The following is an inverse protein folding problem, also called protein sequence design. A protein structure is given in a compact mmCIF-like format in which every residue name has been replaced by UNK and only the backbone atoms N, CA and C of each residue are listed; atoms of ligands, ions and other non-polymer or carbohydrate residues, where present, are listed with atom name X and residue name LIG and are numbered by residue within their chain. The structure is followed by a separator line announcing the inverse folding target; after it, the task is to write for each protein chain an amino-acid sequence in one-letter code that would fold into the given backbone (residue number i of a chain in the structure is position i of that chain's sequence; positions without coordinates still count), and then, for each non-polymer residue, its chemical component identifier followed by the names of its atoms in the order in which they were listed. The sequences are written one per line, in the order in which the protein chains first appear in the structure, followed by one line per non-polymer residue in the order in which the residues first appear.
data_IF_880054539151
#
_entry.id   IF_880054539151
#
_cell.length_a   1.000
_cell.length_b   1.000
_cell.length_c   1.000
_cell.angle_alpha   90.00
_cell.angle_beta   90.00
_cell.angle_gamma   90.00
#
_symmetry.space_group_name_H-M   'P 1'
#
loop_
_entity.id
_entity.type
_entity.pdbx_description
1 polymer ?
#
# COMPACT_ATOMS: atom_id res chain seq x y z
N UNK A 1 4.90 -14.75 -12.67
CA UNK A 1 4.01 -15.16 -13.80
C UNK A 1 2.54 -14.10 -13.42
N UNK A 2 1.75 -13.52 -14.41
CA UNK A 2 0.95 -12.70 -14.62
C UNK A 2 -0.23 -13.64 -14.54
N UNK A 3 -1.79 -12.92 -14.40
CA UNK A 3 -2.54 -14.03 -14.42
C UNK A 3 -3.16 -14.00 -15.47
N UNK A 4 -3.19 -13.83 -16.47
CA UNK A 4 -3.11 -13.72 -17.88
C UNK A 4 -2.02 -14.88 -18.74
N UNK A 5 -0.82 -14.80 -17.86
CA UNK A 5 0.32 -15.82 -18.20
C UNK A 5 -0.38 -17.44 -17.77
N UNK A 6 -1.32 -17.46 -16.48
CA UNK A 6 -1.07 -18.89 -16.27
C UNK A 6 -2.70 -19.15 -16.15
N UNK A 7 -3.75 -18.23 -16.85
CA UNK A 7 -4.69 -18.18 -17.25
C UNK A 7 -5.39 -17.86 -18.67
N UNK A 8 -4.43 -17.82 -19.74
CA UNK A 8 -4.76 -17.57 -21.02
C UNK A 8 -5.96 -17.63 -21.60
N UNK A 9 -6.85 -18.71 -21.54
CA UNK A 9 -8.12 -19.04 -21.47
C UNK A 9 -9.08 -18.35 -21.08
N UNK A 10 -8.89 -17.70 -20.22
CA UNK A 10 -9.97 -17.10 -19.15
C UNK A 10 -9.87 -15.53 -18.68
N UNK A 11 -9.03 -15.05 -19.38
CA UNK A 11 -7.94 -13.65 -19.14
C UNK A 11 -9.25 -12.73 -19.41
N UNK A 12 -9.68 -12.84 -20.40
CA UNK A 12 -10.68 -11.94 -20.78
C UNK A 12 -12.15 -12.21 -19.54
N UNK A 13 -12.67 -13.16 -19.28
CA UNK A 13 -13.01 -13.14 -18.11
C UNK A 13 -12.74 -12.58 -16.65
N UNK A 14 -12.00 -13.16 -16.63
CA UNK A 14 -11.44 -12.76 -15.15
C UNK A 14 -11.09 -11.07 -15.80
N UNK A 15 -10.51 -10.58 -16.20
CA UNK A 15 -10.39 -8.68 -16.91
C UNK A 15 -11.82 -8.48 -16.44
N UNK A 16 -13.17 -8.66 -16.97
CA UNK A 16 -13.92 -8.54 -17.20
C UNK A 16 -14.91 -8.59 -15.39
N UNK A 17 -14.64 -9.82 -14.78
CA UNK A 17 -14.53 -10.10 -13.10
C UNK A 17 -14.06 -8.85 -12.45
N UNK A 18 -12.74 -8.52 -12.77
CA UNK A 18 -11.87 -7.46 -12.56
C UNK A 18 -12.89 -6.07 -12.44
N UNK A 19 -13.40 -5.74 -13.35
CA UNK A 19 -13.56 -4.57 -14.16
C UNK A 19 -15.10 -4.06 -12.99
N UNK A 20 -16.22 -5.34 -13.60
CA UNK A 20 -17.12 -5.29 -12.64
C UNK A 20 -17.10 -5.07 -11.14
N UNK A 21 -16.40 -5.69 -10.70
CA UNK A 21 -15.52 -5.77 -9.18
C UNK A 21 -15.34 -4.24 -9.03
N UNK A 22 -14.29 -4.05 -9.25
CA UNK A 22 -13.37 -2.47 -9.13
C UNK A 22 -14.58 -1.31 -9.34
N UNK A 23 -15.77 -1.10 -10.03
CA UNK A 23 -16.73 -0.45 -10.28
C UNK A 23 -17.35 -0.40 -9.29
N UNK A 24 -18.00 -1.51 -8.82
CA UNK A 24 -18.73 -1.77 -7.44
C UNK A 24 -18.05 -1.25 -6.32
N UNK A 25 -17.04 -1.32 -5.81
CA UNK A 25 -16.40 -1.13 -4.86
C UNK A 25 -16.19 0.63 -4.91
N UNK A 26 -15.30 1.19 -6.22
CA UNK A 26 -15.58 2.29 -6.13
C UNK A 26 -16.89 3.32 -5.95
N UNK A 27 -18.21 2.52 -6.88
CA UNK A 27 -19.40 3.12 -6.21
C UNK A 27 -19.96 3.03 -5.15
N UNK A 28 -19.47 2.22 -3.97
CA UNK A 28 -19.38 2.00 -2.86
C UNK A 28 -18.53 3.16 -1.99
N UNK A 29 -17.77 3.73 -2.40
CA UNK A 29 -16.70 4.41 -1.42
C UNK A 29 -17.09 5.75 -2.28
N UNK A 30 -17.81 6.00 -3.24
CA UNK A 30 -18.05 7.84 -3.90
C UNK A 30 -18.19 8.79 -2.69
N UNK A 31 -19.10 8.40 -1.80
CA UNK A 31 -19.12 9.22 -1.09
C UNK A 31 -17.78 9.64 0.12
N UNK A 32 -16.92 9.31 0.24
CA UNK A 32 -15.50 9.06 0.87
C UNK A 32 -14.85 10.54 0.39
N UNK A 33 -14.31 11.18 1.88
CA UNK A 33 -13.36 12.11 1.26
C UNK A 33 -12.57 12.03 0.25
N UNK A 34 -12.01 13.03 -0.56
CA UNK A 34 -11.21 12.48 -1.64
C UNK A 34 -9.87 12.34 -1.66
N UNK A 35 -9.42 12.00 0.01
CA UNK A 35 -7.87 12.32 0.45
C UNK A 35 -8.06 10.71 0.48
N UNK A 36 -9.02 9.78 1.37
CA UNK A 36 -9.63 9.00 1.10
C UNK A 36 -9.72 8.11 -0.19
N UNK A 37 -10.21 8.62 -0.88
CA UNK A 37 -10.76 7.84 -2.04
C UNK A 37 -9.53 8.12 -2.93
N UNK A 38 -8.35 9.42 -2.71
CA UNK A 38 -7.13 8.59 -3.54
C UNK A 38 -6.15 7.62 -2.78
N UNK A 39 -6.24 7.43 -1.70
CA UNK A 39 -5.99 5.80 -1.10
C UNK A 39 -6.59 4.80 -1.87
N UNK A 40 -8.32 4.33 -1.52
CA UNK A 40 -8.75 3.72 -2.09
C UNK A 40 -8.59 3.34 -3.57
N UNK A 41 -8.86 3.83 -4.40
CA UNK A 41 -9.02 3.85 -5.76
C UNK A 41 -7.71 3.71 -6.10
N UNK A 42 -6.37 3.97 -5.64
CA UNK A 42 -5.29 3.97 -6.25
C UNK A 42 -4.47 2.64 -5.90
N UNK A 43 -4.91 2.07 -4.60
CA UNK A 43 -4.07 0.77 -4.52
C UNK A 43 -5.33 -0.44 -3.72
N UNK A 44 -6.17 0.33 -2.83
CA UNK A 44 -6.78 -0.81 -1.64
C UNK A 44 -8.30 -1.60 -2.57
N UNK A 45 -8.73 -0.89 -2.87
CA UNK A 45 -10.04 -1.73 -3.92
C UNK A 45 -9.32 -2.11 -5.40
N UNK A 46 -8.42 -1.75 -6.11
CA UNK A 46 -7.68 -2.48 -6.79
C UNK A 46 -7.43 -3.95 -6.39
N UNK A 47 -6.48 -3.85 -5.60
CA UNK A 47 -6.05 -4.84 -4.58
C UNK A 47 -7.15 -6.04 -4.30
N UNK A 48 -8.33 -5.70 -3.83
CA UNK A 48 -9.30 -6.16 -3.27
C UNK A 48 -10.29 -7.03 -4.15
N UNK A 49 -10.39 -6.24 -5.07
CA UNK A 49 -10.74 -6.65 -6.54
C UNK A 49 -9.73 -7.65 -7.06
N UNK A 50 -8.97 -7.64 -7.55
CA UNK A 50 -7.64 -8.56 -8.35
C UNK A 50 -7.89 -9.68 -7.20
N UNK A 51 -8.10 -9.57 -5.89
CA UNK A 51 -7.81 -10.98 -4.74
C UNK A 51 -9.16 -11.40 -5.00
N UNK A 52 -10.29 -10.66 -4.48
CA UNK A 52 -11.29 -11.86 -4.71
C UNK A 52 -11.88 -12.11 -6.35
N UNK A 53 -11.22 -11.64 -7.40
CA UNK A 53 -11.34 -12.17 -9.17
C UNK A 53 -10.40 -13.63 -8.89
N UNK A 54 -9.27 -13.32 -8.64
CA UNK A 54 -8.15 -14.87 -8.86
C UNK A 54 -9.08 -15.80 -7.54
N UNK A 55 -9.56 -15.39 -6.62
CA UNK A 55 -10.01 -16.74 -5.80
C UNK A 55 -11.58 -17.62 -6.48
N UNK A 56 -11.71 -16.97 -7.66
CA UNK A 56 -12.65 -17.57 -8.32
C UNK A 56 -12.14 -18.77 -9.67
N UNK A 57 -10.79 -18.71 -9.58
CA UNK A 57 -9.71 -19.38 -10.25
C UNK A 57 -8.63 -20.38 -9.41
N UNK A 58 -8.57 -19.68 -8.57
CA UNK A 58 -7.42 -20.39 -7.51
C UNK A 58 -7.44 -20.57 -6.35
N UNK A 59 -6.75 -21.44 -5.48
CA UNK A 59 -6.78 -21.33 -3.88
C UNK A 59 -6.82 -19.93 -3.50
N UNK A 60 -7.65 -19.25 -2.38
CA UNK A 60 -7.05 -18.34 -1.36
C UNK A 60 -5.35 -17.55 -1.33
N UNK A 61 -4.82 -18.23 -0.89
CA UNK A 61 -3.35 -18.54 -0.58
C UNK A 61 -2.52 -18.05 -1.58
N UNK A 62 -2.97 -18.78 -2.77
CA UNK A 62 -2.60 -18.42 -4.38
C UNK A 62 -2.50 -17.63 -4.76
N UNK A 63 -4.06 -16.67 -4.76
CA UNK A 63 -4.44 -15.84 -4.97
C UNK A 63 -3.43 -14.39 -3.93
N UNK A 64 -3.79 -14.52 -2.77
CA UNK A 64 -3.03 -13.48 -2.01
C UNK A 64 -1.60 -13.56 -2.57
N UNK A 65 -0.35 -14.77 -3.01
CA UNK A 65 0.99 -14.47 -3.26
C UNK A 65 0.77 -13.81 -4.43
N UNK A 66 0.09 -14.01 -5.64
CA UNK A 66 -0.41 -13.65 -6.95
C UNK A 66 -0.35 -11.68 -6.56
N UNK A 67 -1.42 -11.59 -5.50
CA UNK A 67 -1.06 -9.96 -5.52
C UNK A 67 -0.11 -9.09 -4.54
N UNK A 68 0.44 -10.04 -3.70
CA UNK A 68 1.12 -9.68 -3.11
C UNK A 68 2.68 -9.25 -3.93
N UNK A 69 3.08 -10.15 -5.07
CA UNK A 69 3.92 -10.54 -5.98
C UNK A 69 3.87 -9.65 -7.22
N UNK A 70 2.48 -8.99 -7.54
CA UNK A 70 2.30 -7.39 -7.89
C UNK A 70 2.93 -6.39 -7.09
N UNK A 71 2.21 -6.38 -5.96
CA UNK A 71 2.64 -4.80 -5.15
C UNK A 71 4.25 -4.85 -4.99
N UNK A 72 4.55 -6.14 -4.43
CA UNK A 72 5.81 -5.92 -4.79
C UNK A 72 6.87 -5.61 -5.75
N UNK A 73 6.49 -5.83 -6.95
CA UNK A 73 6.93 -5.59 -8.16
C UNK A 73 6.96 -3.88 -8.39
N UNK A 74 5.79 -3.09 -7.60
CA UNK A 74 5.26 -2.04 -7.93
C UNK A 74 6.73 -1.45 -7.21
N UNK A 75 6.28 -1.78 -5.81
CA UNK A 75 7.44 -1.39 -4.52
C UNK A 75 8.72 -1.20 -5.17
N UNK A 76 9.41 -2.21 -5.91
CA UNK A 76 10.84 -2.63 -6.54
C UNK A 76 11.04 -1.42 -7.10
N UNK A 77 10.06 -0.76 -8.12
CA UNK A 77 9.88 0.05 -9.54
C UNK A 77 10.26 1.26 -8.88
N UNK A 78 9.49 1.49 -7.65
CA UNK A 78 9.52 2.84 -7.31
C UNK A 78 10.79 3.12 -6.79
N UNK A 79 11.22 2.24 -5.70
CA UNK A 79 12.44 1.98 -4.92
C UNK A 79 13.49 2.62 -6.10
N UNK A 80 14.01 1.59 -6.93
CA UNK A 80 14.90 2.07 -8.32
C UNK A 80 14.65 3.47 -8.52
N UNK A 81 13.08 4.08 -8.92
CA UNK A 81 13.56 5.32 -8.97
C UNK A 81 14.23 6.18 -7.89
N UNK A 82 13.54 6.12 -6.68
CA UNK A 82 13.74 6.87 -5.67
C UNK A 82 15.18 6.98 -5.30
N UNK A 83 16.07 5.62 -5.50
CA UNK A 83 17.59 5.57 -5.47
C UNK A 83 17.85 6.46 -6.16
N UNK A 84 17.78 6.68 -7.66
CA UNK A 84 18.17 7.28 -8.30
C UNK A 84 18.39 8.86 -8.31
N UNK A 85 17.10 9.36 -7.71
CA UNK A 85 17.16 10.65 -6.66
C UNK A 85 18.05 10.76 -5.79
N UNK A 86 17.75 9.81 -4.51
CA UNK A 86 18.99 9.44 -3.72
C UNK A 86 20.23 9.96 -4.03
N UNK A 87 20.63 9.67 -5.02
CA UNK A 87 22.14 9.64 -5.47
C UNK A 87 22.67 10.82 -6.03
N UNK A 88 21.78 11.84 -6.26
CA UNK A 88 21.84 13.37 -6.69
C UNK A 88 23.01 13.96 -5.41
N UNK A 89 24.03 14.48 -5.12
CA UNK A 89 24.50 14.77 -4.05
C UNK A 89 23.78 15.75 -3.49
N UNK A 90 23.81 15.71 -2.00
CA UNK A 90 22.90 16.65 -0.95
C UNK A 90 21.48 16.65 -1.04
N UNK A 91 21.17 15.94 -2.06
CA UNK A 91 19.44 15.49 -1.96
C UNK A 91 19.15 14.73 -0.76
N UNK A 92 19.91 13.77 0.08
CA UNK A 92 19.04 12.62 0.87
C UNK A 92 18.71 13.72 2.18
N UNK A 93 19.41 15.25 2.22
CA UNK A 93 19.08 16.12 3.52
C UNK A 93 17.95 16.29 3.04
N UNK A 94 17.26 16.89 2.28
CA UNK A 94 16.02 17.14 1.99
C UNK A 94 15.02 16.02 1.97
N UNK A 95 15.13 14.70 2.32
CA UNK A 95 14.35 13.73 1.92
C UNK A 95 13.55 13.83 3.18
N UNK A 96 13.90 13.52 4.44
CA UNK A 96 13.64 13.71 5.62
C UNK A 96 12.16 14.92 5.27
N UNK A 97 12.83 16.05 5.29
CA UNK A 97 11.72 17.33 5.71
C UNK A 97 10.54 16.65 4.32
N UNK A 98 11.00 16.54 2.93
CA UNK A 98 9.70 15.87 2.14
C UNK A 98 9.02 14.81 2.74
N UNK A 99 9.66 14.02 3.13
CA UNK A 99 8.77 12.83 3.67
C UNK A 99 8.04 13.13 4.84
N UNK A 100 8.31 13.88 5.52
CA UNK A 100 7.40 14.40 6.98
C UNK A 100 6.45 14.97 6.33
N UNK A 101 6.49 15.79 5.55
CA UNK A 101 5.77 17.12 4.94
C UNK A 101 4.63 16.30 4.24
N UNK A 102 4.87 15.61 3.15
CA UNK A 102 4.58 14.58 1.95
C UNK A 102 3.47 13.78 2.88
N UNK A 103 3.93 12.79 4.34
CA UNK A 103 3.38 11.89 4.99
C UNK A 103 1.72 12.65 6.01
N UNK A 104 2.59 13.87 6.28
CA UNK A 104 1.41 14.58 7.12
C UNK A 104 0.05 14.91 5.97
N UNK A 105 0.47 15.09 4.98
CA UNK A 105 -0.66 15.41 4.35
C UNK A 105 -1.60 14.42 3.48
N UNK A 106 -0.61 13.95 3.22
CA UNK A 106 -1.35 12.22 2.42
C UNK A 106 -1.61 11.30 3.45
N UNK A 107 -1.45 10.91 4.84
CA UNK A 107 -1.82 10.09 5.78
C UNK A 107 -2.64 10.71 6.81
N UNK A 108 -3.20 12.11 6.66
CA UNK A 108 -4.10 12.93 7.50
C UNK A 108 -5.42 12.44 7.91
N UNK A 109 -6.37 12.70 8.80
CA UNK A 109 -7.78 12.63 9.16
C UNK A 109 -8.38 12.25 8.15
N UNK A 110 -8.10 13.46 6.93
CA UNK A 110 -9.23 13.48 6.21
C UNK A 110 -9.00 12.11 5.21
N UNK A 111 -7.96 12.04 4.80
CA UNK A 111 -7.39 10.31 4.79
C UNK A 111 -7.80 9.23 5.60
N UNK A 112 -8.46 9.46 6.26
CA UNK A 112 -9.10 8.31 7.14
C UNK A 112 -7.73 7.69 8.01
N UNK A 113 -6.95 8.11 8.38
CA UNK A 113 -5.63 7.81 9.32
C UNK A 113 -5.92 8.92 10.67
N UNK A 114 -5.09 8.05 11.32
CA UNK A 114 -4.92 8.60 12.71
C UNK A 114 -3.25 8.00 13.04
N UNK A 115 -2.85 9.15 13.71
CA UNK A 115 -1.56 9.23 13.81
C UNK A 115 -0.94 9.81 15.01
N UNK A 116 -0.11 9.28 15.79
CA UNK A 116 0.36 9.97 17.09
C UNK A 116 1.93 10.07 16.39
N UNK A 117 2.51 11.31 16.40
CA UNK A 117 4.05 11.61 16.23
C UNK A 117 4.62 12.51 17.69
N UNK A 118 5.48 11.31 17.26
CA UNK A 118 6.31 11.68 18.57
C UNK A 118 7.39 12.40 18.79
N UNK A 119 7.52 13.46 20.12
CA UNK A 119 9.05 14.40 19.74
C UNK A 119 10.31 13.62 19.75
N UNK A 120 10.48 13.86 18.86
CA UNK A 120 12.07 13.42 18.73
C UNK A 120 13.54 13.86 18.53
N UNK A 121 14.77 13.66 18.62
CA UNK A 121 15.87 14.27 18.81
C UNK A 121 17.01 13.77 17.45
N UNK A 122 18.20 14.58 16.76
CA UNK A 122 18.66 14.13 16.63
C UNK A 122 19.10 13.38 15.00
N UNK A 123 17.46 14.28 14.39
CA UNK A 123 16.98 13.82 13.03
C UNK A 123 16.43 12.47 13.09
N UNK A 124 15.72 12.01 14.08
CA UNK A 124 14.86 10.89 13.82
C UNK A 124 12.97 11.89 14.04
N UNK A 125 12.67 10.96 12.42
CA UNK A 125 11.07 11.15 12.98
C UNK A 125 10.25 9.78 13.10
N UNK A 126 9.39 10.07 14.09
CA UNK A 126 8.31 8.72 14.65
C UNK A 126 6.99 9.35 14.82
N UNK A 127 6.35 7.98 14.24
CA UNK A 127 5.16 8.53 13.64
C UNK A 127 4.40 7.08 14.36
N UNK A 128 3.31 6.59 15.10
CA UNK A 128 3.14 5.54 15.53
C UNK A 128 1.50 5.64 14.39
N UNK A 129 0.85 4.88 13.93
CA UNK A 129 0.03 4.80 12.82
C UNK A 129 -1.01 4.03 13.83
N UNK A 130 -2.13 4.64 14.30
CA UNK A 130 -3.66 3.81 15.31
C UNK A 130 -4.51 3.97 14.28
N UNK A 131 -4.66 4.25 13.39
CA UNK A 131 -5.80 3.96 12.54
C UNK A 131 -5.40 3.91 11.15
N UNK A 132 -5.35 3.02 10.31
CA UNK A 132 -5.21 2.89 8.98
C UNK A 132 -6.94 2.55 8.05
N UNK A 133 -6.59 3.55 6.22
CA UNK A 133 -7.90 2.99 5.92
C UNK A 133 -7.68 1.63 5.10
N UNK A 134 -6.32 1.29 5.31
CA UNK A 134 -6.18 0.03 4.44
C UNK A 134 -6.67 -1.35 5.47
N UNK A 135 -5.81 -1.20 6.41
CA UNK A 135 -6.73 -2.68 7.25
C UNK A 135 -8.19 -2.01 7.22
N UNK A 136 -8.24 -1.00 8.06
CA UNK A 136 -9.78 -0.70 8.01
C UNK A 136 -10.81 -1.63 7.14
N UNK A 137 -10.15 -0.92 5.67
CA UNK A 137 -10.97 -1.07 4.53
C UNK A 137 -10.56 -2.69 4.22
N UNK A 138 -9.64 -3.51 4.71
CA UNK A 138 -9.79 -4.87 4.02
C UNK A 138 -10.41 -5.89 5.03
N UNK A 139 -10.52 -5.41 6.34
CA UNK A 139 -11.23 -6.32 7.57
C UNK A 139 -13.07 -6.21 6.87
N UNK A 140 -13.31 -4.79 6.29
CA UNK A 140 -14.74 -4.62 5.86
C UNK A 140 -15.18 -5.48 4.76
N UNK A 141 -13.92 -5.44 4.01
CA UNK A 141 -14.16 -6.39 2.75
C UNK A 141 -14.39 -8.10 2.98
N UNK A 142 -13.85 -8.31 4.55
CA UNK A 142 -13.88 -9.72 4.69
C UNK A 142 -11.97 -10.08 4.58
N UNK A 143 -11.19 -9.74 3.81
CA UNK A 143 -10.00 -9.51 3.65
C UNK A 143 -8.84 -9.58 4.20
N UNK A 144 -8.59 -9.46 6.04
CA UNK A 144 -7.39 -8.77 6.45
C UNK A 144 -6.31 -9.06 6.20
N UNK A 145 -5.84 -10.35 5.67
CA UNK A 145 -4.62 -11.09 5.50
C UNK A 145 -3.92 -9.83 4.12
N UNK A 146 -4.64 -10.05 3.19
CA UNK A 146 -4.15 -8.73 2.09
C UNK A 146 -3.57 -7.72 2.60
N UNK A 147 -4.29 -7.37 3.78
CA UNK A 147 -3.31 -5.61 4.32
C UNK A 147 -1.64 -5.74 4.83
N UNK A 148 -1.47 -7.03 4.89
CA UNK A 148 0.43 -7.08 5.08
C UNK A 148 0.84 -7.11 3.64
N UNK A 149 0.07 -7.39 2.41
CA UNK A 149 0.87 -6.75 1.24
C UNK A 149 1.50 -5.61 1.07
N UNK A 150 0.45 -4.59 1.20
CA UNK A 150 0.54 -2.82 1.48
C UNK A 150 1.46 -2.63 2.39
N UNK A 151 1.27 -2.92 3.69
CA UNK A 151 2.85 -2.50 4.45
C UNK A 151 3.87 -2.62 4.15
N UNK A 152 4.21 -4.57 3.53
CA UNK A 152 5.57 -4.72 3.04
C UNK A 152 5.99 -4.14 1.64
N UNK A 153 4.96 -3.23 1.14
CA UNK A 153 5.46 -2.41 -0.32
C UNK A 153 6.22 -0.91 0.77
N UNK A 154 5.96 -0.82 1.63
CA UNK A 154 6.72 0.41 2.44
C UNK A 154 8.29 0.24 2.73
N UNK A 155 8.28 -0.79 3.58
CA UNK A 155 8.95 -1.57 3.58
C UNK A 155 10.36 -2.23 2.69
N UNK A 156 9.95 -2.23 1.15
CA UNK A 156 10.72 -2.59 0.19
C UNK A 156 10.82 -0.89 -0.39
N UNK A 157 9.93 -0.16 -0.58
CA UNK A 157 10.07 1.00 -0.71
C UNK A 157 11.64 2.18 -0.22
N UNK A 158 11.16 2.11 1.36
CA UNK A 158 12.12 2.81 2.00
C UNK A 158 13.20 2.67 2.29
N UNK A 159 13.50 1.17 2.95
CA UNK A 159 14.31 0.86 3.05
C UNK A 159 15.56 0.79 2.16
N UNK A 160 16.79 0.55 2.84
CA UNK A 160 17.61 1.32 1.86
C UNK A 160 17.73 2.08 0.85
N UNK A 161 16.95 3.05 0.71
CA UNK A 161 17.33 4.12 -0.23
C UNK A 161 18.46 4.70 -0.32
N UNK A 162 19.22 5.05 0.98
CA UNK A 162 20.69 6.08 0.86
C UNK A 162 20.88 5.39 1.97
N UNK A 163 22.71 5.51 2.36
CA UNK A 163 23.29 4.53 3.84
C UNK A 163 22.63 6.05 4.79
N UNK A 164 22.34 6.83 4.34
CA UNK A 164 21.91 8.29 5.70
C UNK A 164 20.98 8.47 5.84
N UNK A 165 20.35 7.37 5.28
CA UNK A 165 18.55 7.47 5.49
C UNK A 165 18.33 5.90 5.98
N UNK A 166 17.84 6.15 6.87
CA UNK A 166 17.46 4.67 7.86
C UNK A 166 16.02 4.38 7.90
N UNK A 167 14.86 3.98 7.34
CA UNK A 167 13.77 3.44 7.74
C UNK A 167 13.26 1.63 8.59
N UNK A 168 12.68 2.68 9.56
CA UNK A 168 12.74 1.31 10.29
C UNK A 168 11.08 1.28 11.15
N UNK A 169 10.54 0.23 11.33
CA UNK A 169 9.34 -0.29 11.28
C UNK A 169 9.20 -1.12 12.26
N UNK A 170 8.59 -1.28 13.38
CA UNK A 170 8.80 -2.11 14.38
C UNK A 170 7.36 -2.96 14.12
N UNK A 171 6.19 -2.51 13.88
CA UNK A 171 4.97 -3.20 13.93
C UNK A 171 4.24 -2.57 12.91
N UNK A 172 2.73 -2.96 12.68
CA UNK A 172 1.83 -2.83 12.01
C UNK A 172 0.44 -3.28 12.03
N UNK A 173 -0.12 -2.34 11.96
CA UNK A 173 -1.77 -2.55 11.84
C UNK A 173 -2.70 -4.30 11.13
N UNK A 174 -1.91 -3.95 10.31
CA UNK A 174 -2.10 -5.16 9.24
C UNK A 174 -1.83 -6.71 9.40
N UNK A 175 -0.83 -6.71 10.53
CA UNK A 175 -0.39 -7.90 11.30
C UNK A 175 -1.07 -8.23 12.46
N UNK A 176 -2.00 -7.20 12.96
CA UNK A 176 -2.48 -7.61 13.82
C UNK A 176 -2.36 -6.93 15.24
N UNK A 177 -0.83 -5.92 15.10
CA UNK A 177 -0.51 -5.27 15.97
C UNK A 177 -1.23 -3.70 16.44
N UNK A 178 -1.32 -3.65 17.55
CA UNK A 178 -2.14 -1.95 17.88
C UNK A 178 -0.94 -1.00 17.62
N UNK A 179 -0.42 -1.46 16.70
CA UNK A 179 0.59 0.42 16.38
C UNK A 179 1.42 -0.31 15.19
#
# INVERSE_FOLDING_TARGET
HTAAERFPAQEKELNAAFDRRLEALQKAHAGDAKEKREHLEGQILPGIAAYETLQTVMPKAEALQMVHAYVERRAWKLKAMMQKIAKIPGVYRLVPGLFTKGTRKMFGDAAGFAAVEHQTSGGVWRIDMVKCPYHDTCVQYGCPELCPCFCDSDDITYDGLHPKLIWHRTRTLGRGDDC
#
